data_IF_943853506892
#
_entry.id   IF_943853506892
#
_cell.length_a   1.000
_cell.length_b   1.000
_cell.length_c   1.000
_cell.angle_alpha   90.00
_cell.angle_beta   90.00
_cell.angle_gamma   90.00
#
_symmetry.space_group_name_H-M   'P 1'
#
loop_
_entity.id
_entity.type
_entity.pdbx_description
1 polymer ?
#
# COMPACT_ATOMS: atom_id res chain seq x y z
N UNK A 1 5.42 -13.54 9.82
CA UNK A 1 3.83 -13.96 9.33
C UNK A 1 3.24 -12.48 9.96
N UNK A 2 3.36 -12.89 11.13
CA UNK A 2 2.87 -11.24 11.65
C UNK A 2 3.36 -10.11 11.90
N UNK A 3 4.61 -9.95 11.77
CA UNK A 3 5.30 -9.05 11.17
C UNK A 3 4.88 -8.26 10.14
N UNK A 4 4.80 -9.31 8.58
CA UNK A 4 4.28 -9.09 7.62
C UNK A 4 2.50 -8.24 7.95
N UNK A 5 1.84 -8.38 8.15
CA UNK A 5 0.36 -8.32 8.21
C UNK A 5 0.39 -6.58 9.09
N UNK A 6 1.27 -6.69 9.94
CA UNK A 6 1.34 -5.38 10.74
C UNK A 6 1.96 -4.28 9.74
N UNK A 7 3.26 -4.86 9.32
CA UNK A 7 3.43 -3.74 8.22
C UNK A 7 2.36 -3.21 7.17
N UNK A 8 1.66 -3.94 6.70
CA UNK A 8 0.32 -3.78 5.98
C UNK A 8 -0.40 -2.85 6.28
N UNK A 9 -0.81 -3.36 7.92
CA UNK A 9 -2.03 -2.87 8.68
C UNK A 9 -1.23 -1.17 8.62
N UNK A 10 -0.47 -0.98 9.34
CA UNK A 10 0.60 0.64 9.26
C UNK A 10 0.52 1.42 7.62
N UNK A 11 1.12 0.79 6.43
CA UNK A 11 1.16 1.27 5.22
C UNK A 11 -0.14 1.82 5.08
N UNK A 12 -1.19 0.96 4.80
CA UNK A 12 -2.46 1.39 4.09
C UNK A 12 -2.84 2.68 5.07
N UNK A 13 -2.94 2.93 5.93
CA UNK A 13 -3.49 4.11 6.48
C UNK A 13 -2.31 5.14 6.44
N UNK A 14 -1.59 4.87 6.12
CA UNK A 14 0.06 5.92 5.82
C UNK A 14 -0.29 6.47 4.84
N UNK A 15 -0.58 6.01 3.33
CA UNK A 15 -0.66 5.73 1.84
C UNK A 15 -1.94 6.60 1.76
N UNK A 16 -3.18 6.51 2.51
CA UNK A 16 -4.48 7.27 2.84
C UNK A 16 -4.75 8.50 2.96
N UNK A 17 -3.59 9.07 4.30
CA UNK A 17 -3.55 10.09 4.75
C UNK A 17 -2.78 11.04 4.06
N UNK A 18 -1.97 10.42 2.96
CA UNK A 18 -1.43 11.10 1.87
C UNK A 18 -1.67 11.20 1.05
N UNK A 19 -2.71 10.26 0.63
CA UNK A 19 -3.42 10.34 -0.77
C UNK A 19 -4.54 11.71 -0.42
N UNK A 20 -4.98 11.59 0.65
CA UNK A 20 -5.77 12.80 1.12
C UNK A 20 -5.47 13.95 1.44
N UNK A 21 -4.04 14.29 1.73
CA UNK A 21 -3.44 15.67 1.58
C UNK A 21 -3.40 15.82 0.10
N UNK A 22 -3.12 14.82 -0.93
CA UNK A 22 -2.72 14.93 -2.37
C UNK A 22 -3.82 15.34 -2.76
N UNK A 23 -5.32 14.78 -2.57
CA UNK A 23 -6.41 15.27 -3.32
C UNK A 23 -6.62 16.57 -2.93
N UNK A 24 -5.69 17.14 -2.17
CA UNK A 24 -5.87 19.24 -1.70
C UNK A 24 -5.39 19.66 -2.40
N UNK A 25 -4.00 19.10 -3.61
CA UNK A 25 -3.74 19.77 -4.00
C UNK A 25 -3.21 19.37 -5.83
N UNK A 26 -3.77 18.15 -6.03
CA UNK A 26 -3.88 18.18 -7.16
C UNK A 26 -5.14 17.97 -8.34
N UNK A 27 -5.19 18.01 -9.15
CA UNK A 27 -6.66 17.84 -10.17
C UNK A 27 -6.18 15.83 -9.91
N UNK A 28 -7.70 16.08 -10.70
CA UNK A 28 -8.20 14.15 -10.88
C UNK A 28 -6.67 13.47 -11.00
N UNK A 29 -5.88 14.00 -12.73
CA UNK A 29 -5.41 12.99 -13.07
C UNK A 29 -3.99 13.16 -12.46
N UNK A 30 -3.88 14.32 -11.79
CA UNK A 30 -2.33 14.29 -10.40
C UNK A 30 -2.46 13.74 -9.69
N UNK A 31 -3.85 13.63 -8.46
CA UNK A 31 -4.35 12.53 -7.68
C UNK A 31 -3.87 11.41 -7.96
N UNK A 32 -4.77 10.67 -9.39
CA UNK A 32 -4.57 9.17 -9.78
C UNK A 32 -2.55 8.64 -10.02
N UNK A 33 -2.22 9.60 -10.50
CA UNK A 33 -0.50 9.31 -10.40
C UNK A 33 0.11 9.84 -9.50
N UNK A 34 -0.36 10.41 -8.70
CA UNK A 34 0.36 10.47 -7.08
C UNK A 34 -0.02 8.81 -6.15
N UNK A 35 -1.65 8.50 -6.37
CA UNK A 35 -1.63 7.42 -5.58
C UNK A 35 -0.93 6.35 -6.66
N UNK A 36 -0.62 6.04 -7.49
CA UNK A 36 -0.36 4.83 -8.37
C UNK A 36 1.13 4.79 -7.32
N UNK A 37 2.14 6.29 -7.33
CA UNK A 37 3.43 6.18 -7.23
C UNK A 37 3.63 6.01 -5.86
N UNK A 38 2.45 6.36 -4.80
CA UNK A 38 2.15 5.98 -3.60
C UNK A 38 2.58 4.71 -3.19
N UNK A 39 1.35 3.46 -3.77
CA UNK A 39 1.72 2.33 -4.03
C UNK A 39 2.49 1.42 -4.66
N UNK A 40 3.52 1.88 -5.48
CA UNK A 40 4.83 1.23 -5.70
C UNK A 40 5.26 1.66 -4.76
N UNK A 41 5.68 2.90 -3.73
CA UNK A 41 6.69 3.16 -2.97
C UNK A 41 6.68 2.12 -1.62
N UNK A 42 4.98 2.24 -1.28
CA UNK A 42 5.12 1.21 -0.49
C UNK A 42 5.17 -0.23 -0.65
N UNK A 43 5.15 -0.45 -1.90
CA UNK A 43 5.12 -2.10 -2.06
C UNK A 43 6.67 -2.43 -1.83
N UNK A 44 7.65 -1.42 -2.30
CA UNK A 44 9.07 -1.41 -1.86
C UNK A 44 9.57 -1.05 0.06
N UNK A 45 8.92 -0.14 0.32
CA UNK A 45 9.19 0.21 1.48
C UNK A 45 8.77 -1.38 2.57
N UNK A 46 7.52 -1.84 2.24
CA UNK A 46 6.99 -3.00 2.88
C UNK A 46 8.03 -4.41 2.44
N UNK A 47 8.34 -4.46 1.34
CA UNK A 47 9.22 -5.74 1.11
C UNK A 47 10.56 -5.38 1.24
N UNK A 48 11.33 -4.04 1.72
CA UNK A 48 12.20 -4.01 2.43
C UNK A 48 12.33 -4.45 3.35
N UNK A 49 11.43 -3.59 4.31
CA UNK A 49 11.03 -3.99 6.04
C UNK A 49 11.12 -5.78 6.52
N UNK A 50 9.89 -6.49 5.13
CA UNK A 50 9.88 -7.58 5.32
C UNK A 50 11.39 -8.41 5.00
N UNK A 51 12.08 -8.18 4.35
CA UNK A 51 13.32 -8.67 4.14
C UNK A 51 14.48 -8.31 5.18
N UNK A 52 14.47 -7.16 5.71
CA UNK A 52 15.20 -7.09 7.21
C UNK A 52 14.48 -7.89 8.54
N UNK A 53 12.91 -7.90 8.28
CA UNK A 53 12.86 -8.76 9.54
C UNK A 53 11.94 -10.16 9.39
N UNK A 54 12.43 -10.80 8.11
CA UNK A 54 12.18 -12.13 8.07
C UNK A 54 13.52 -12.82 7.10
N UNK A 55 14.37 -12.35 7.05
CA UNK A 55 15.32 -12.51 6.00
C UNK A 55 15.03 -13.27 4.61
N UNK A 56 13.95 -12.62 4.72
CA UNK A 56 13.66 -13.22 3.04
C UNK A 56 14.55 -12.93 1.49
N UNK A 57 14.09 -13.55 0.34
CA UNK A 57 14.30 -13.27 -0.69
C UNK A 57 14.28 -12.08 -1.48
N UNK A 58 14.28 -11.78 -1.28
CA UNK A 58 13.61 -10.35 -2.45
C UNK A 58 12.72 -10.19 -3.25
N UNK A 59 13.07 -11.55 -4.15
CA UNK A 59 11.29 -11.82 -5.03
C UNK A 59 10.45 -12.18 -3.74
N UNK A 60 10.53 -12.93 -3.11
CA UNK A 60 9.39 -13.13 -2.32
C UNK A 60 8.99 -12.26 -1.33
N UNK A 61 9.70 -11.52 -1.28
CA UNK A 61 9.21 -10.29 0.19
C UNK A 61 8.74 -9.47 -0.97
N UNK A 62 8.96 -8.75 -2.32
CA UNK A 62 8.12 -8.26 -3.41
C UNK A 62 6.77 -8.82 -3.31
N UNK A 63 7.02 -10.04 -4.02
CA UNK A 63 5.31 -10.58 -4.52
C UNK A 63 4.89 -10.77 -3.03
N UNK A 64 4.79 -11.16 -1.77
CA UNK A 64 4.18 -11.06 -0.54
C UNK A 64 3.55 -9.74 -0.27
N UNK A 65 4.17 -8.73 -0.83
CA UNK A 65 3.92 -7.26 -0.34
C UNK A 65 3.07 -6.77 -1.44
N UNK A 66 3.44 -7.06 -2.83
CA UNK A 66 2.34 -7.04 -3.37
C UNK A 66 0.70 -7.98 -3.48
N UNK A 67 0.74 -8.76 -3.29
CA UNK A 67 -0.10 -9.64 -2.70
C UNK A 67 -1.34 -8.78 -1.69
N UNK A 68 -0.59 -8.58 -0.82
CA UNK A 68 -0.91 -7.99 0.17
C UNK A 68 -1.64 -6.74 0.30
N UNK A 69 -1.00 -5.74 -0.42
CA UNK A 69 -1.50 -4.71 -1.08
C UNK A 69 -2.59 -4.41 -1.97
N UNK A 70 -2.44 -5.35 -2.87
CA UNK A 70 -3.08 -5.47 -3.84
C UNK A 70 -5.08 -6.15 -3.45
N UNK A 71 -4.67 -7.08 -2.61
CA UNK A 71 -6.14 -7.62 -1.68
C UNK A 71 -6.34 -6.27 -0.66
N UNK A 72 -5.42 -5.57 -0.04
CA UNK A 72 -6.21 -5.03 0.56
C UNK A 72 -6.70 -3.06 -0.03
N UNK A 73 -6.29 -2.78 -0.82
CA UNK A 73 -6.95 -2.12 -1.88
C UNK A 73 -8.06 -2.67 -2.49
N UNK A 74 -8.28 -3.82 -3.04
CA UNK A 74 -9.51 -4.64 -3.29
C UNK A 74 -10.56 -4.35 -2.52
N UNK A 75 -10.10 -4.76 -0.99
CA UNK A 75 -10.98 -4.80 -0.03
C UNK A 75 -11.62 -3.24 0.02
N UNK A 76 -10.49 -2.73 0.06
CA UNK A 76 -10.68 -1.02 0.45
C UNK A 76 -11.81 -0.27 -0.94
N UNK A 77 -11.59 -1.13 -1.88
CA UNK A 77 -12.95 -0.73 -3.09
C UNK A 77 -14.20 -0.95 -2.93
N UNK A 78 -14.24 -2.50 -2.41
CA UNK A 78 -15.64 -3.03 -2.00
C UNK A 78 -16.30 -2.44 -1.11
N UNK A 79 -15.13 -1.86 -0.08
CA UNK A 79 -16.03 -1.20 0.99
C UNK A 79 -16.68 0.55 0.82
N UNK A 80 -15.96 0.91 -0.19
CA UNK A 80 -16.54 2.00 -0.66
C UNK A 80 -17.26 1.95 -1.84
N UNK A 81 -17.40 0.57 -2.64
CA UNK A 81 -18.81 0.23 -3.21
C UNK A 81 -19.72 -0.15 -2.38
N UNK A 82 -19.84 -0.51 -0.83
CA UNK A 82 -20.83 -1.05 -0.15
C UNK A 82 -21.97 0.43 0.76
N UNK A 83 -20.68 1.27 0.96
CA UNK A 83 -21.10 2.58 1.98
C UNK A 83 -21.63 3.86 0.92
N UNK A 84 -21.32 3.73 -0.40
CA UNK A 84 -22.32 4.54 -1.17
C UNK A 84 -23.38 4.17 -1.91
#
# INVERSE_FOLDING_TARGET
MYYVFLCNLLTNPAINLLALGAGYIFDVFGYKLTILILEIAVVIIEAYIIRLLCGFKVKKSVLISLVLNSLSYGIGLLFYSLLI
#
